data_IF_936470053475
#
_entry.id   IF_936470053475
#
_cell.length_a   1.000
_cell.length_b   1.000
_cell.length_c   1.000
_cell.angle_alpha   90.00
_cell.angle_beta   90.00
_cell.angle_gamma   90.00
#
_symmetry.space_group_name_H-M   'P 1'
#
loop_
_entity.id
_entity.type
_entity.pdbx_description
1 polymer ?
#
# COMPACT_ATOMS: atom_id res chain seq x y z
N UNK A 1 15.56 -16.24 5.20
CA UNK A 1 14.33 -16.90 4.39
C UNK A 1 14.65 -16.67 3.03
N UNK A 2 13.98 -18.00 2.16
CA UNK A 2 14.53 -17.83 0.76
C UNK A 2 14.22 -16.14 0.50
N UNK A 3 15.18 -15.32 -0.04
CA UNK A 3 15.52 -14.75 -1.14
C UNK A 3 15.39 -15.62 -2.39
N UNK A 4 14.87 -15.39 -3.14
CA UNK A 4 14.81 -16.31 -4.29
C UNK A 4 16.33 -16.41 -4.85
N UNK A 5 17.40 -17.30 -4.82
CA UNK A 5 18.61 -16.90 -5.12
C UNK A 5 18.72 -16.96 -6.51
N UNK A 6 17.59 -17.73 -7.07
CA UNK A 6 18.14 -17.63 -9.02
C UNK A 6 15.86 -16.80 -9.74
N UNK A 7 15.91 -15.96 -9.18
CA UNK A 7 15.19 -15.12 -10.14
C UNK A 7 15.60 -15.65 -12.00
N UNK A 8 14.78 -15.84 -12.61
CA UNK A 8 15.40 -15.90 -14.57
C UNK A 8 14.66 -14.35 -14.67
N UNK A 9 15.29 -13.57 -14.61
CA UNK A 9 15.01 -12.37 -15.18
C UNK A 9 14.36 -11.96 -16.80
N UNK A 10 14.82 -13.10 -16.82
CA UNK A 10 14.63 -12.77 -18.89
C UNK A 10 13.49 -13.04 -19.11
N UNK A 11 12.61 -14.32 -17.98
CA UNK A 11 10.84 -14.06 -18.41
C UNK A 11 9.96 -13.57 -17.36
N UNK A 12 10.52 -12.33 -17.03
CA UNK A 12 9.67 -11.29 -16.16
C UNK A 12 9.55 -10.20 -17.56
N UNK A 13 8.77 -9.58 -17.36
CA UNK A 13 7.65 -8.22 -18.08
C UNK A 13 7.17 -7.50 -17.52
N UNK A 14 7.02 -7.53 -16.20
CA UNK A 14 6.32 -6.81 -15.03
C UNK A 14 6.66 -6.72 -14.15
N UNK A 15 7.13 -5.25 -13.84
CA UNK A 15 7.73 -5.06 -12.39
C UNK A 15 6.31 -4.38 -11.21
N UNK A 16 6.25 -5.07 -10.50
CA UNK A 16 5.62 -4.49 -9.31
C UNK A 16 6.39 -3.84 -8.05
N UNK A 17 5.85 -2.90 -7.54
CA UNK A 17 6.71 -2.35 -6.36
C UNK A 17 6.20 -1.76 -5.31
N UNK A 18 6.11 -2.45 -4.36
CA UNK A 18 5.71 -1.34 -2.91
C UNK A 18 6.56 0.28 -3.15
N UNK A 19 5.25 0.94 -2.24
CA UNK A 19 5.91 2.68 -2.63
C UNK A 19 7.05 2.86 -1.78
N UNK A 20 6.30 2.72 -0.20
CA UNK A 20 6.39 3.67 0.66
C UNK A 20 8.06 2.68 1.15
N UNK A 21 8.94 3.63 1.57
CA UNK A 21 10.36 2.83 1.92
C UNK A 21 10.83 1.82 0.71
N UNK A 22 10.70 1.62 -0.21
CA UNK A 22 10.45 0.82 -1.77
C UNK A 22 11.35 1.50 -3.00
N UNK A 23 10.29 2.65 -2.83
CA UNK A 23 10.17 3.51 -4.35
C UNK A 23 10.90 5.12 -3.88
N UNK A 24 10.17 4.94 -2.55
CA UNK A 24 10.57 5.96 -2.26
C UNK A 24 10.56 6.39 -0.52
N UNK A 25 11.01 7.20 0.34
CA UNK A 25 11.08 7.35 1.79
C UNK A 25 9.01 7.95 1.85
N UNK A 26 9.15 6.88 3.52
CA UNK A 26 7.73 7.04 3.71
C UNK A 26 6.70 8.76 2.97
N UNK A 27 5.92 8.38 2.08
CA UNK A 27 5.00 9.84 2.26
C UNK A 27 5.64 10.90 1.27
N UNK A 28 7.34 10.46 0.75
CA UNK A 28 8.00 11.63 -0.20
C UNK A 28 7.62 11.48 -1.45
N UNK A 29 8.22 12.01 -2.41
CA UNK A 29 8.34 12.27 -3.21
C UNK A 29 9.61 11.20 -3.90
N UNK A 30 9.52 10.48 -4.89
CA UNK A 30 10.08 9.64 -5.86
C UNK A 30 11.76 10.32 -6.65
N UNK A 31 12.65 10.29 -5.85
CA UNK A 31 13.92 10.95 -6.79
C UNK A 31 14.19 10.76 -8.03
N UNK A 32 14.86 11.76 -8.78
CA UNK A 32 15.08 12.04 -10.01
C UNK A 32 15.90 10.35 -10.45
N UNK A 33 16.99 10.22 -9.70
CA UNK A 33 17.70 8.59 -9.80
C UNK A 33 16.75 8.10 -10.17
N UNK A 34 15.63 7.42 -8.98
CA UNK A 34 14.74 6.35 -8.95
C UNK A 34 13.71 6.36 -10.24
N UNK A 35 13.26 7.72 -10.34
CA UNK A 35 12.34 8.12 -11.23
C UNK A 35 13.40 7.74 -13.08
N UNK A 36 14.77 8.25 -13.06
CA UNK A 36 15.30 7.68 -14.33
C UNK A 36 15.37 6.40 -14.77
N UNK A 37 15.93 5.86 -13.52
CA UNK A 37 16.03 3.74 -13.63
C UNK A 37 14.99 3.17 -13.89
N UNK A 38 13.79 3.80 -13.59
CA UNK A 38 12.10 3.10 -13.53
C UNK A 38 11.75 3.25 -15.24
N UNK A 39 12.42 4.85 -15.48
CA UNK A 39 12.07 5.09 -17.20
C UNK A 39 12.76 4.46 -17.94
N UNK A 40 14.30 4.37 -18.04
CA UNK A 40 15.29 3.32 -18.08
C UNK A 40 14.65 1.87 -18.60
N UNK A 41 14.02 1.42 -17.51
CA UNK A 41 13.32 -0.04 -17.80
C UNK A 41 12.38 -0.51 -18.71
N UNK A 42 11.19 0.55 -18.63
CA UNK A 42 10.11 1.18 -19.27
C UNK A 42 10.43 1.56 -20.60
N UNK A 43 11.45 1.85 -21.08
CA UNK A 43 12.20 1.94 -22.25
C UNK A 43 12.47 0.85 -23.01
N UNK A 44 12.86 -0.28 -22.26
CA UNK A 44 13.44 -1.86 -22.77
C UNK A 44 12.24 -2.54 -23.25
N UNK A 45 11.28 -1.88 -22.14
CA UNK A 45 10.12 -3.22 -22.59
C UNK A 45 9.28 -3.40 -21.48
N UNK A 46 10.00 -3.25 -20.41
CA UNK A 46 9.15 -3.62 -19.25
C UNK A 46 7.52 -2.54 -18.95
N UNK A 47 6.89 -3.33 -18.40
CA UNK A 47 5.85 -2.73 -17.06
C UNK A 47 5.83 -2.49 -16.17
N UNK A 48 5.67 -1.24 -15.62
CA UNK A 48 6.12 -0.55 -13.98
C UNK A 48 4.81 -0.63 -13.18
N UNK A 49 4.28 -1.20 -12.24
CA UNK A 49 3.05 -1.25 -11.44
C UNK A 49 3.48 -0.51 -10.02
N UNK A 50 2.68 0.34 -9.27
CA UNK A 50 3.21 0.83 -7.61
C UNK A 50 2.07 0.45 -7.28
N UNK A 51 2.11 -0.58 -6.04
CA UNK A 51 0.84 -1.14 -5.39
C UNK A 51 1.25 -0.59 -3.53
N UNK A 52 0.21 0.42 -3.31
CA UNK A 52 0.24 0.69 -1.88
C UNK A 52 -1.09 1.05 -0.99
N UNK A 53 -0.99 0.63 0.22
CA UNK A 53 -2.18 1.38 1.12
C UNK A 53 -3.01 2.69 0.87
N UNK A 54 -1.59 3.35 0.34
CA UNK A 54 -1.45 4.85 -0.31
C UNK A 54 -3.06 5.13 -1.28
N UNK A 55 -4.36 6.30 -1.13
CA UNK A 55 -4.82 6.71 -2.07
C UNK A 55 -4.45 6.75 -3.37
N UNK A 56 -4.74 6.17 -4.70
CA UNK A 56 -4.17 6.47 -6.07
C UNK A 56 -3.47 8.15 -6.14
N UNK A 57 -4.39 9.23 -5.48
CA UNK A 57 -4.48 10.59 -6.09
C UNK A 57 -3.08 11.12 -5.44
N UNK A 58 -2.88 10.37 -4.40
CA UNK A 58 -1.79 10.76 -3.32
C UNK A 58 -0.59 9.82 -4.11
N UNK A 59 -0.42 9.19 -4.37
CA UNK A 59 0.37 8.13 -5.58
C UNK A 59 0.78 8.79 -6.54
N UNK A 60 0.22 9.23 -7.36
CA UNK A 60 0.27 10.26 -8.87
C UNK A 60 1.13 11.35 -8.25
N UNK A 61 0.75 12.11 -7.42
CA UNK A 61 1.78 13.19 -6.83
C UNK A 61 3.05 12.25 -6.37
N UNK A 62 2.98 11.19 -5.98
CA UNK A 62 4.19 11.16 -5.40
C UNK A 62 5.37 10.75 -6.66
N UNK A 63 4.45 9.47 -7.67
CA UNK A 63 5.70 9.11 -8.65
C UNK A 63 5.64 10.09 -9.56
N UNK A 64 3.96 10.25 -10.63
CA UNK A 64 3.52 10.85 -11.74
C UNK A 64 4.40 12.32 -11.52
N UNK A 65 4.46 13.05 -10.32
CA UNK A 65 5.31 14.49 -10.44
C UNK A 65 7.01 13.98 -11.60
N UNK A 66 7.05 13.15 -11.78
CA UNK A 66 8.64 12.94 -12.17
C UNK A 66 8.75 12.06 -12.68
N UNK A 67 7.82 10.94 -12.63
CA UNK A 67 8.11 9.79 -13.76
C UNK A 67 7.17 10.00 -14.97
N UNK A 68 7.79 10.34 -16.19
CA UNK A 68 7.39 10.81 -17.00
C UNK A 68 6.68 9.59 -18.37
N UNK A 69 6.90 8.64 -17.88
CA UNK A 69 6.39 7.56 -18.60
C UNK A 69 4.87 6.50 -18.32
N UNK A 70 4.57 5.69 -19.20
CA UNK A 70 3.10 4.84 -19.03
C UNK A 70 3.52 3.92 -17.81
N UNK A 71 2.62 4.37 -16.38
CA UNK A 71 3.03 3.60 -15.53
C UNK A 71 1.55 3.66 -14.40
N UNK A 72 1.27 1.81 -14.35
CA UNK A 72 0.58 1.69 -13.24
C UNK A 72 0.37 1.84 -12.06
N UNK A 73 -0.77 2.20 -11.30
CA UNK A 73 -1.13 2.83 -9.78
C UNK A 73 -2.24 1.85 -9.50
N UNK A 74 -1.73 1.05 -8.26
CA UNK A 74 -2.40 -0.10 -7.81
C UNK A 74 -2.58 0.87 -6.51
N UNK A 75 -3.39 1.71 -6.19
CA UNK A 75 -4.05 2.47 -4.70
C UNK A 75 -4.85 1.88 -3.54
N UNK A 76 -4.87 1.63 -2.27
CA UNK A 76 -5.11 0.88 -1.64
C UNK A 76 -5.20 -0.60 -1.88
N UNK A 77 -4.27 -0.74 -1.65
CA UNK A 77 -3.83 -2.26 -2.17
C UNK A 77 -4.34 -3.01 -3.20
N UNK A 78 -4.55 -2.21 -4.13
CA UNK A 78 -5.07 -2.69 -5.60
C UNK A 78 -6.24 -2.80 -5.69
N UNK A 79 -7.20 -2.50 -4.59
CA UNK A 79 -8.50 -2.09 -4.92
C UNK A 79 -8.79 -0.74 -5.87
N UNK A 80 -7.97 0.13 -5.79
CA UNK A 80 -7.86 0.78 -7.37
C UNK A 80 -6.97 0.80 -8.06
N UNK A 81 -7.31 1.06 -9.47
CA UNK A 81 -6.77 0.45 -10.39
C UNK A 81 -6.43 1.85 -11.48
N UNK A 82 -5.69 2.66 -11.40
CA UNK A 82 -5.32 3.64 -12.61
C UNK A 82 -4.04 3.52 -13.18
N UNK A 83 -4.35 3.53 -14.50
CA UNK A 83 -3.08 3.58 -15.68
C UNK A 83 -2.98 5.19 -16.01
N UNK A 84 -1.54 6.18 -16.16
CA UNK A 84 -0.86 6.65 -16.11
C UNK A 84 -0.42 7.09 -17.59
N UNK A 85 -0.71 7.67 -19.05
CA UNK A 85 -0.05 7.60 -19.79
C UNK A 85 0.38 8.73 -20.34
N UNK A 86 1.58 7.77 -21.18
CA UNK A 86 3.03 9.02 -21.40
C UNK A 86 2.40 10.47 -21.28
N UNK A 87 1.30 10.56 -22.28
CA UNK A 87 0.68 12.36 -22.28
C UNK A 87 0.08 12.88 -20.82
N UNK A 88 0.50 11.96 -20.01
CA UNK A 88 0.09 12.39 -18.31
C UNK A 88 -1.82 12.34 -18.45
N UNK A 89 -2.38 11.66 -19.19
CA UNK A 89 -3.81 11.64 -19.10
C UNK A 89 -4.15 10.64 -18.29
N UNK A 90 -4.93 10.41 -17.04
CA UNK A 90 -5.46 9.27 -15.95
C UNK A 90 -6.89 8.96 -16.83
N UNK A 91 -6.59 7.33 -16.66
CA UNK A 91 -7.42 6.52 -16.84
C UNK A 91 -7.70 5.33 -15.98
N UNK A 92 -9.21 5.52 -15.27
CA UNK A 92 -9.18 5.37 -13.63
C UNK A 92 -9.52 3.58 -14.30
N UNK A 93 -9.11 2.75 -14.33
CA UNK A 93 -9.90 1.33 -15.03
C UNK A 93 -10.66 0.52 -13.99
N UNK A 94 -10.72 0.67 -12.46
CA UNK A 94 -11.29 0.14 -11.47
C UNK A 94 -11.50 1.05 -10.14
N UNK A 95 -12.24 1.42 -9.75
CA UNK A 95 -12.08 1.61 -8.32
C UNK A 95 -13.19 0.86 -7.22
N UNK A 96 -12.69 0.28 -6.46
CA UNK A 96 -13.53 -0.35 -5.84
C UNK A 96 -14.28 0.37 -4.50
N UNK A 97 -15.25 0.76 -3.98
CA UNK A 97 -15.37 1.38 -2.44
C UNK A 97 -16.19 0.12 -1.22
N UNK A 98 -15.51 0.83 -0.33
CA UNK A 98 -16.90 0.38 0.67
C UNK A 98 -17.98 0.83 0.63
N UNK A 99 -19.14 0.18 0.42
CA UNK A 99 -20.57 0.88 0.55
C UNK A 99 -20.95 1.87 1.21
N UNK A 100 -22.03 2.52 1.72
CA UNK A 100 -22.18 3.47 2.42
C UNK A 100 -22.71 2.54 3.95
N UNK A 101 -23.20 1.92 3.44
CA UNK A 101 -23.81 1.02 5.21
C UNK A 101 -22.51 0.32 5.49
N UNK A 102 -21.08 0.17 5.07
CA UNK A 102 -20.41 -0.58 5.16
C UNK A 102 -19.54 0.53 5.85
N UNK A 103 -19.33 1.72 5.29
CA UNK A 103 -18.90 2.40 5.58
C UNK A 103 -19.44 3.29 7.34
N UNK A 104 -20.73 2.88 7.31
CA UNK A 104 -21.28 3.44 8.74
C UNK A 104 -21.54 2.33 9.03
N UNK A 105 -20.97 1.01 9.16
CA UNK A 105 -20.91 0.27 10.36
C UNK A 105 -19.31 0.57 10.85
N UNK A 106 -18.39 1.02 10.39
CA UNK A 106 -17.29 0.68 10.24
C UNK A 106 -16.60 2.00 11.25
N UNK A 107 -17.60 3.36 11.30
CA UNK A 107 -17.18 4.96 11.56
C UNK A 107 -18.08 4.40 12.88
N UNK A 108 -19.66 3.97 13.00
CA UNK A 108 -20.18 3.39 14.01
C UNK A 108 -19.31 2.73 15.15
N UNK A 109 -18.36 1.99 14.54
CA UNK A 109 -17.56 1.13 15.52
C UNK A 109 -16.61 1.57 15.92
N UNK A 110 -16.01 2.63 15.40
CA UNK A 110 -14.90 3.66 15.76
C UNK A 110 -15.54 4.37 16.87
N UNK A 111 -16.64 5.26 16.49
CA UNK A 111 -16.91 6.11 17.37
C UNK A 111 -17.48 5.20 18.99
N UNK A 112 -17.79 3.63 19.12
CA UNK A 112 -17.54 2.63 20.32
C UNK A 112 -16.36 2.91 20.68
N UNK A 113 -15.36 2.80 20.05
CA UNK A 113 -14.20 2.25 20.92
C UNK A 113 -13.67 3.90 20.93
N UNK A 114 -13.75 4.82 20.04
CA UNK A 114 -13.31 6.38 20.99
C UNK A 114 -14.00 6.47 22.63
N UNK A 115 -15.16 6.26 22.30
CA UNK A 115 -15.72 6.44 23.43
C UNK A 115 -15.65 5.43 24.56
N UNK A 116 -15.39 4.30 24.52
CA UNK A 116 -15.10 2.92 25.54
C UNK A 116 -13.41 3.36 26.12
N UNK A 117 -12.47 3.89 25.34
CA UNK A 117 -11.62 4.05 25.70
C UNK A 117 -10.93 5.64 26.00
N UNK A 118 -11.84 6.66 25.33
CA UNK A 118 -11.59 8.13 26.65
C UNK A 118 -11.01 8.56 24.92
N UNK A 119 -10.81 7.85 23.90
CA UNK A 119 -9.05 8.24 22.96
C UNK A 119 -9.37 10.14 22.33
N UNK A 120 -8.43 10.53 22.92
CA UNK A 120 -8.64 11.94 22.57
C UNK A 120 -7.74 12.77 21.53
N UNK A 121 -8.37 13.51 20.67
CA UNK A 121 -7.57 13.60 19.19
C UNK A 121 -7.17 15.26 19.47
N UNK A 122 -5.93 15.06 19.02
CA UNK A 122 -4.91 16.62 18.68
C UNK A 122 -5.47 17.01 17.61
N UNK A 123 -7.00 17.11 16.77
CA UNK A 123 -6.80 16.97 15.39
C UNK A 123 -8.22 16.98 15.43
N UNK A 124 -8.91 17.40 14.05
CA UNK A 124 -10.22 17.39 14.04
C UNK A 124 -10.72 15.89 13.59
N UNK A 125 -12.00 15.71 14.23
CA UNK A 125 -12.85 14.68 13.76
C UNK A 125 -12.36 13.94 12.64
N UNK A 126 -12.37 14.70 11.46
CA UNK A 126 -12.15 14.37 9.93
C UNK A 126 -10.64 13.99 9.82
N UNK A 127 -9.87 14.15 10.34
CA UNK A 127 -8.76 14.28 10.54
C UNK A 127 -8.06 12.48 11.15
N UNK A 128 -9.13 12.51 12.72
CA UNK A 128 -8.80 11.36 13.40
C UNK A 128 -9.71 10.21 12.55
N UNK A 129 -10.78 10.34 11.95
CA UNK A 129 -11.53 9.16 11.03
C UNK A 129 -11.34 9.39 9.64
N UNK A 130 -10.45 8.57 9.03
CA UNK A 130 -10.27 8.90 7.80
C UNK A 130 -11.33 7.92 6.63
N UNK A 131 -11.97 8.46 6.05
CA UNK A 131 -12.90 7.59 4.37
C UNK A 131 -11.34 8.06 3.50
N UNK A 132 -11.21 6.29 3.27
CA UNK A 132 -9.88 6.30 2.18
C UNK A 132 -10.94 5.38 0.91
N UNK A 133 -11.78 5.58 0.39
CA UNK A 133 -12.80 4.82 0.16
C UNK A 133 -13.09 3.45 0.09
N UNK A 134 -11.89 2.40 0.05
CA UNK A 134 -12.00 0.90 0.31
C UNK A 134 -11.52 0.82 1.60
N UNK A 135 -11.42 1.93 2.40
CA UNK A 135 -10.61 2.00 4.10
C UNK A 135 -11.69 2.83 4.77
N UNK A 136 -11.50 2.44 5.92
CA UNK A 136 -11.56 3.71 7.12
C UNK A 136 -10.39 3.50 7.86
N UNK A 137 -9.82 4.23 7.88
CA UNK A 137 -8.63 4.84 9.17
C UNK A 137 -8.70 5.60 10.22
N UNK A 138 -8.82 4.93 11.53
CA UNK A 138 -8.67 5.53 12.79
C UNK A 138 -7.32 5.90 13.22
N UNK A 139 -7.31 6.89 13.29
CA UNK A 139 -5.41 8.01 13.80
C UNK A 139 -5.57 8.37 15.10
N UNK A 140 -4.99 7.43 16.25
CA UNK A 140 -5.37 7.69 17.91
C UNK A 140 -5.69 9.16 17.91
N UNK A 141 -4.54 9.97 17.56
CA UNK A 141 -4.49 11.36 18.04
C UNK A 141 -4.50 12.48 16.48
N UNK A 142 -5.08 11.94 15.42
CA UNK A 142 -5.32 12.58 14.21
C UNK A 142 -3.82 12.19 13.36
N UNK A 143 -4.17 12.08 12.13
CA UNK A 143 -3.37 12.00 11.23
C UNK A 143 -2.05 13.03 11.11
N UNK A 144 -2.22 14.17 11.09
CA UNK A 144 -1.14 14.99 10.90
C UNK A 144 -0.94 15.54 12.25
N UNK A 145 -1.37 14.89 13.74
CA UNK A 145 -0.54 15.41 14.95
C UNK A 145 1.22 15.04 14.30
N UNK A 146 1.60 15.77 15.33
CA UNK A 146 2.93 16.16 15.42
C UNK A 146 3.23 14.63 15.32
N UNK A 147 4.80 14.69 15.08
CA UNK A 147 6.23 12.76 14.60
C UNK A 147 5.76 12.48 15.92
N UNK A 148 6.56 13.17 16.60
CA UNK A 148 7.23 13.09 18.35
C UNK A 148 6.13 12.42 19.41
N UNK A 149 4.98 12.95 19.00
CA UNK A 149 4.03 12.00 19.94
C UNK A 149 3.42 10.99 19.44
N UNK A 150 3.18 11.19 17.74
CA UNK A 150 2.28 9.60 17.30
C UNK A 150 3.50 8.80 17.77
N UNK A 151 4.77 8.68 17.89
CA UNK A 151 6.01 7.45 18.04
C UNK A 151 6.20 7.36 19.48
N UNK A 152 5.50 8.16 20.54
CA UNK A 152 5.66 7.81 21.49
C UNK A 152 4.06 7.43 22.21
N UNK A 153 3.00 7.94 21.25
CA UNK A 153 2.00 7.29 21.77
C UNK A 153 1.60 5.86 22.66
N UNK A 154 1.69 4.56 21.25
CA UNK A 154 1.67 3.41 21.33
C UNK A 154 2.94 2.45 20.34
N UNK A 155 4.13 3.15 20.98
CA UNK A 155 5.51 2.70 20.27
C UNK A 155 5.44 0.97 20.58
N UNK A 156 4.94 0.18 21.05
CA UNK A 156 5.10 -1.02 21.45
C UNK A 156 3.70 -2.08 21.01
N UNK A 157 3.10 -0.96 20.12
CA UNK A 157 1.74 -1.62 19.68
C UNK A 157 0.53 -2.00 19.98
N UNK A 158 0.65 -2.59 21.79
CA UNK A 158 0.17 -3.34 22.45
C UNK A 158 -1.44 -2.19 22.60
N UNK A 159 -1.80 -1.26 22.55
CA UNK A 159 -3.13 0.09 23.03
C UNK A 159 -3.89 -0.50 21.53
N UNK A 160 -3.21 -0.51 20.55
CA UNK A 160 -3.65 -0.98 19.04
C UNK A 160 -4.14 -2.28 18.95
N UNK A 161 -3.41 -2.99 19.51
CA UNK A 161 -3.18 -4.72 19.37
C UNK A 161 -5.14 -4.80 20.13
N UNK A 162 -5.14 -4.24 21.45
CA UNK A 162 -6.15 -4.10 22.31
C UNK A 162 -7.78 -3.40 21.62
N UNK A 163 -7.28 -2.73 20.77
CA UNK A 163 -8.23 -2.12 20.11
C UNK A 163 -8.91 -2.79 18.70
N UNK A 164 -7.88 -3.37 18.46
CA UNK A 164 -8.75 -4.37 17.68
C UNK A 164 -9.32 -5.56 18.11
N UNK A 165 -8.90 -6.37 19.02
CA UNK A 165 -9.46 -7.21 19.51
C UNK A 165 -11.30 -6.95 19.84
N UNK A 166 -10.96 -5.53 20.62
CA UNK A 166 -12.57 -4.76 20.80
C UNK A 166 -13.41 -4.70 19.56
N UNK A 167 -12.71 -4.09 18.41
CA UNK A 167 -13.12 -3.94 17.19
C UNK A 167 -14.14 -5.13 16.20
N UNK A 168 -13.16 -5.97 16.57
CA UNK A 168 -13.79 -7.78 16.26
C UNK A 168 -14.91 -8.09 17.18
N UNK A 169 -15.60 -7.55 18.09
CA UNK A 169 -16.35 -7.70 18.78
C UNK A 169 -17.86 -7.39 18.21
N UNK A 170 -17.37 -5.84 17.44
CA UNK A 170 -18.26 -5.33 17.14
C UNK A 170 -18.84 -4.35 15.64
N UNK A 171 -17.64 -5.70 15.11
CA UNK A 171 -17.83 -5.65 13.36
C UNK A 171 -17.85 -7.26 13.41
N UNK A 172 -18.45 -7.73 11.87
CA UNK A 172 -17.88 -9.18 11.19
C UNK A 172 -16.85 -9.19 10.61
N UNK A 173 -15.65 -9.88 11.84
CA UNK A 173 -14.45 -10.45 11.07
C UNK A 173 -14.13 -11.21 10.18
N UNK A 174 -15.52 -11.99 9.42
CA UNK A 174 -15.67 -12.41 8.22
C UNK A 174 -15.84 -11.39 7.13
N UNK A 175 -16.50 -10.37 7.53
CA UNK A 175 -16.63 -9.44 6.26
C UNK A 175 -15.23 -8.33 6.46
N UNK A 176 -15.03 -8.18 7.33
CA UNK A 176 -13.96 -7.13 7.58
C UNK A 176 -12.38 -7.29 8.21
N UNK A 177 -11.18 -6.81 7.11
CA UNK A 177 -10.08 -7.30 8.14
C UNK A 177 -9.92 -5.80 8.48
N UNK A 178 -8.90 -5.97 10.04
CA UNK A 178 -8.88 -4.83 10.57
C UNK A 178 -7.47 -4.77 11.05
N UNK A 179 -6.38 -4.17 10.93
CA UNK A 179 -5.25 -4.40 11.17
C UNK A 179 -4.56 -2.70 11.33
N UNK A 180 -3.16 -2.96 12.47
CA UNK A 180 -2.65 -1.73 13.04
C UNK A 180 -1.74 -0.95 11.63
N UNK A 181 -2.23 -0.32 11.38
CA UNK A 181 -1.26 1.31 10.61
C UNK A 181 -0.42 2.10 11.43
N UNK A 182 0.29 2.02 10.84
CA UNK A 182 1.74 3.16 11.09
C UNK A 182 1.87 3.41 12.62
N UNK A 183 1.86 4.55 13.21
CA UNK A 183 2.00 4.70 14.88
C UNK A 183 0.94 4.79 15.54
N UNK A 184 0.34 5.50 14.69
CA UNK A 184 -1.41 5.69 15.88
C UNK A 184 -2.38 5.03 15.05
N UNK A 185 -2.41 4.63 13.82
CA UNK A 185 -3.27 4.00 13.55
C UNK A 185 -3.91 2.44 13.60
N UNK A 186 -5.41 2.39 13.29
CA UNK A 186 -6.08 1.51 13.04
C UNK A 186 -6.93 1.40 11.56
N UNK A 187 -6.64 0.55 10.87
CA UNK A 187 -7.33 0.69 9.26
C UNK A 187 -8.25 -0.81 9.60
N UNK A 188 -9.35 -0.26 8.98
CA UNK A 188 -10.49 -1.55 8.31
C UNK A 188 -10.62 -1.37 7.01
N UNK A 189 -10.65 -2.18 6.31
CA UNK A 189 -11.25 -2.97 4.95
C UNK A 189 -12.00 -3.91 4.88
N UNK A 190 -12.58 -4.57 3.65
CA UNK A 190 -13.16 -5.17 3.75
C UNK A 190 -11.97 -6.61 3.31
N UNK A 191 -12.61 -7.71 4.23
CA UNK A 191 -11.54 -8.59 3.76
C UNK A 191 -10.89 -9.23 2.75
N UNK A 192 -10.14 -9.95 2.53
CA UNK A 192 -8.94 -10.19 1.23
C UNK A 192 -8.89 -8.78 0.68
N UNK A 193 -8.57 -8.21 0.86
CA UNK A 193 -7.83 -6.94 -0.08
C UNK A 193 -6.25 -6.77 0.96
N UNK A 194 -5.81 -7.80 0.22
CA UNK A 194 -4.31 -7.50 0.54
C UNK A 194 -3.35 -7.30 -0.71
N UNK A 195 -2.20 -7.29 -0.77
CA UNK A 195 -1.10 -7.20 -1.65
C UNK A 195 -1.38 -8.67 -2.69
N UNK A 196 -1.79 -9.88 -2.16
CA UNK A 196 -2.06 -10.56 -2.74
C UNK A 196 -3.19 -10.83 -3.80
N UNK A 197 -4.12 -10.06 -3.60
CA UNK A 197 -5.02 -9.58 -4.12
C UNK A 197 -5.15 -8.86 -5.10
N UNK A 198 -4.40 -7.66 -4.98
CA UNK A 198 -4.31 -6.37 -5.84
C UNK A 198 -3.55 -6.94 -6.85
N UNK A 199 -2.49 -8.07 -6.86
CA UNK A 199 -2.00 -8.36 -7.80
C UNK A 199 -2.03 -9.53 -8.74
N UNK A 200 -2.95 -10.56 -8.22
CA UNK A 200 -3.59 -11.31 -8.94
C UNK A 200 -5.16 -10.50 -9.87
N UNK A 201 -5.85 -9.30 -9.19
CA UNK A 201 -6.61 -8.57 -9.68
C UNK A 201 -5.68 -7.84 -11.12
N UNK A 202 -4.65 -7.22 -10.79
CA UNK A 202 -4.04 -6.49 -11.83
C UNK A 202 -3.81 -7.70 -12.89
N UNK A 203 -2.68 -8.43 -12.80
CA UNK A 203 -2.57 -9.59 -13.73
C UNK A 203 -3.84 -10.37 -14.34
N UNK A 204 -4.85 -10.01 -13.62
CA UNK A 204 -6.21 -10.89 -14.46
C UNK A 204 -6.50 -10.02 -15.67
N UNK A 205 -6.40 -8.70 -14.67
CA UNK A 205 -7.32 -7.44 -15.68
C UNK A 205 -6.18 -7.06 -17.03
N UNK A 206 -5.10 -7.50 -16.89
CA UNK A 206 -4.03 -7.25 -17.67
C UNK A 206 -3.81 -8.45 -18.58
N UNK A 207 -3.98 -9.66 -18.59
CA UNK A 207 -3.42 -10.87 -18.77
C UNK A 207 -2.67 -11.63 -18.87
N UNK A 208 -1.93 -11.24 -17.81
CA UNK A 208 -0.46 -11.10 -17.98
C UNK A 208 -0.69 -12.60 -16.69
N UNK A 209 0.48 -13.34 -16.98
CA UNK A 209 0.97 -14.50 -16.49
C UNK A 209 1.41 -14.10 -15.29
N UNK A 210 1.12 -14.89 -13.78
CA UNK A 210 2.23 -13.97 -12.00
C UNK A 210 3.66 -14.80 -12.86
N UNK A 211 4.07 -15.52 -13.49
CA UNK A 211 5.50 -15.93 -13.79
C UNK A 211 6.08 -14.91 -14.44
N UNK A 212 5.37 -13.84 -15.12
CA UNK A 212 5.77 -12.67 -15.65
C UNK A 212 5.64 -11.48 -14.73
N UNK A 213 5.54 -11.95 -13.51
CA UNK A 213 5.98 -10.74 -12.95
C UNK A 213 6.53 -10.58 -11.66
N UNK A 214 7.33 -10.17 -11.23
CA UNK A 214 8.23 -9.59 -10.22
C UNK A 214 7.76 -8.82 -8.89
N UNK A 215 8.24 -9.02 -7.76
CA UNK A 215 7.92 -7.66 -6.85
C UNK A 215 8.81 -7.14 -5.75
N UNK A 216 8.63 -6.13 -5.50
CA UNK A 216 9.90 -5.32 -4.46
C UNK A 216 9.28 -4.94 -3.89
N UNK A 217 9.62 -4.96 -2.53
CA UNK A 217 9.01 -5.21 -1.38
C UNK A 217 10.05 -5.13 0.03
N UNK A 218 9.45 -3.90 0.49
CA UNK A 218 10.49 -3.75 1.96
C UNK A 218 9.80 -4.87 3.34
N UNK A 219 9.13 -4.80 3.20
CA UNK A 219 8.18 -5.41 4.33
C UNK A 219 7.58 -7.53 3.70
N UNK A 220 8.75 -8.14 2.95
CA UNK A 220 8.43 -9.46 2.87
C UNK A 220 8.00 -10.57 4.12
N UNK A 221 8.46 -10.10 5.35
CA UNK A 221 8.64 -11.14 6.36
C UNK A 221 6.97 -11.36 6.79
N UNK A 222 7.29 -12.41 7.37
CA UNK A 222 5.84 -13.05 7.84
C UNK A 222 4.93 -11.91 8.56
N UNK A 223 3.95 -11.76 8.49
CA UNK A 223 3.55 -10.54 9.19
C UNK A 223 3.49 -9.06 8.41
N UNK A 224 4.66 -9.02 7.63
CA UNK A 224 4.25 -8.06 6.71
C UNK A 224 3.69 -7.36 5.87
N UNK A 225 3.28 -6.26 5.33
CA UNK A 225 2.51 -6.13 4.42
C UNK A 225 2.77 -6.56 3.40
N UNK A 226 3.97 -6.73 2.76
CA UNK A 226 4.66 -7.37 1.95
C UNK A 226 4.30 -9.02 1.27
N UNK A 227 4.60 -9.53 2.53
CA UNK A 227 4.30 -10.93 3.05
C UNK A 227 3.70 -11.26 1.76
N UNK A 228 2.15 -11.23 1.52
CA UNK A 228 1.24 -11.66 0.49
C UNK A 228 1.55 -12.03 -0.41
N UNK A 229 2.02 -11.00 -1.08
CA UNK A 229 3.25 -10.87 -2.55
C UNK A 229 4.31 -12.12 -2.89
N UNK A 230 4.60 -12.69 -1.67
CA UNK A 230 5.53 -13.96 -2.17
C UNK A 230 4.64 -15.02 -1.88
N UNK A 231 3.12 -15.10 -1.72
CA UNK A 231 2.60 -16.62 -2.30
C UNK A 231 2.47 -16.55 -3.96
N UNK A 232 2.61 -15.71 -4.21
CA UNK A 232 1.61 -15.49 -5.89
C UNK A 232 2.79 -15.46 -7.41
N UNK A 233 4.05 -14.56 -6.66
CA UNK A 233 5.30 -14.16 -7.27
C UNK A 233 6.38 -13.88 -7.22
N UNK A 234 7.28 -14.12 -8.25
CA UNK A 234 8.43 -13.84 -7.56
C UNK A 234 9.03 -12.62 -6.88
N UNK A 235 9.70 -12.50 -5.73
CA UNK A 235 9.83 -11.19 -4.88
C UNK A 235 11.30 -10.82 -4.22
N UNK A 236 11.63 -9.81 -4.78
CA UNK A 236 13.02 -9.18 -4.20
C UNK A 236 12.52 -8.02 -2.91
N UNK A 237 13.11 -8.45 -1.57
CA UNK A 237 13.51 -7.72 -0.65
C UNK A 237 14.25 -6.65 -0.64
N UNK A 238 13.96 -5.55 -0.80
CA UNK A 238 14.57 -4.54 -0.67
C UNK A 238 14.42 -3.97 0.88
N UNK A 239 15.67 -3.38 1.12
CA UNK A 239 16.02 -2.59 2.83
C UNK A 239 15.46 -0.94 2.65
N UNK A 240 15.89 -0.01 1.21
CA UNK A 240 15.31 1.17 1.12
C UNK A 240 15.13 1.21 -0.07
N UNK A 241 15.34 2.90 -0.63
CA UNK A 241 14.93 2.98 -2.28
C UNK A 241 16.09 3.13 -2.94
N UNK A 242 17.55 3.09 -1.98
CA UNK A 242 18.48 3.18 -2.54
C UNK A 242 18.92 1.78 -2.83
N UNK A 243 18.74 0.84 -2.35
CA UNK A 243 18.84 -0.56 -2.49
C UNK A 243 17.68 -1.45 -3.56
N UNK A 244 16.81 -0.61 -3.78
CA UNK A 244 15.92 -1.12 -5.03
C UNK A 244 16.65 -0.37 -6.51
N UNK A 245 17.43 0.87 -6.39
CA UNK A 245 17.72 0.97 -7.60
C UNK A 245 18.68 0.20 -7.62
N UNK A 246 20.08 -0.44 -6.64
CA UNK A 246 20.77 -0.97 -7.43
C UNK A 246 20.36 -2.57 -7.81
N UNK A 247 19.45 -3.09 -6.74
CA UNK A 247 19.09 -4.25 -7.47
C UNK A 247 17.93 -4.13 -9.02
N UNK A 248 17.41 -2.72 -8.56
CA UNK A 248 16.83 -2.75 -10.67
C UNK A 248 17.84 -3.00 -11.54
N UNK A 249 19.43 -2.64 -11.23
CA UNK A 249 20.17 -2.20 -12.21
C UNK A 249 20.58 -3.79 -11.98
N UNK A 250 20.44 -4.18 -11.19
CA UNK A 250 21.64 -6.20 -10.96
C UNK A 250 21.00 -6.91 -11.96
N UNK A 251 19.29 -6.52 -11.71
CA UNK A 251 18.42 -8.12 -11.93
C UNK A 251 18.36 -7.58 -14.23
N UNK A 252 17.88 -6.38 -13.91
CA UNK A 252 17.54 -5.57 -15.33
C UNK A 252 18.77 -4.86 -16.12
N UNK A 253 19.97 -5.32 -15.87
CA UNK A 253 21.04 -4.95 -16.48
C UNK A 253 21.25 -4.89 -17.84
#
# INVERSE_FOLDING_TARGET
>A
MPIVENINSSEKKVIIADVDDTICESCQLVSDEMALEISRLIDTGFSFAFISGTKSESLQRMISSKLKKEHHILGTTGTNYTLIKEDSSVEIIYKYSLSDEEKGEIINAFDKLIENYNIQSMTTKEDQVQDRDSQITLSAIGRHAPTEAKAAYDSDGKIRLMWIEFLKKHLDSEKYHMKIGGTTSVDITKKGFDKEWGIRKFAKHNNINHSEIIFFGDKLYPGGNDFPATKIVDCVAVKNPEDTIRKLKEFFS
#
